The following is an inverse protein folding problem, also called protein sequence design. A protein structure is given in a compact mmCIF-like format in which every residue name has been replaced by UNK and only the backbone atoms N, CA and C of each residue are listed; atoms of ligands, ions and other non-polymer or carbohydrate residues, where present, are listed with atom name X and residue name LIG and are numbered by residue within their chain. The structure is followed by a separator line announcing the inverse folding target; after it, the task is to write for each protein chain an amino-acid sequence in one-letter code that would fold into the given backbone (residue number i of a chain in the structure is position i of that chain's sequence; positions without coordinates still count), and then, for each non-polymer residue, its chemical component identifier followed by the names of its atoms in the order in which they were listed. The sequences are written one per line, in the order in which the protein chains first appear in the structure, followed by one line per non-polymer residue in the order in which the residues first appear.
data_IF_935501871149
#
_entry.id   IF_935501871149
#
_cell.length_a   1.000
_cell.length_b   1.000
_cell.length_c   1.000
_cell.angle_alpha   90.00
_cell.angle_beta   90.00
_cell.angle_gamma   90.00
#
_symmetry.space_group_name_H-M   'P 1'
#
loop_
_entity.id
_entity.type
_entity.pdbx_description
1 polymer ?
#
# COMPACT_ATOMS: atom_id res chain seq x y z
N UNK A 1 8.82 -9.42 -9.66
CA UNK A 1 7.88 -10.21 -9.36
C UNK A 1 6.68 -9.95 -8.54
N UNK A 2 5.65 -10.32 -8.43
CA UNK A 2 4.56 -9.99 -8.07
C UNK A 2 3.67 -10.81 -6.56
N UNK A 3 3.86 -10.57 -5.55
CA UNK A 3 3.21 -11.31 -4.38
C UNK A 3 1.83 -11.11 -3.58
N UNK A 4 1.02 -12.22 -3.71
CA UNK A 4 -0.24 -11.87 -3.18
C UNK A 4 -0.50 -13.00 -1.76
N UNK A 5 -0.84 -11.98 -0.57
CA UNK A 5 -0.78 -13.02 0.44
C UNK A 5 -2.48 -12.69 1.24
N UNK A 6 -2.74 -14.27 0.89
CA UNK A 6 -4.11 -14.21 1.35
C UNK A 6 -4.23 -15.02 2.48
N UNK A 7 -5.88 -14.64 2.92
CA UNK A 7 -5.69 -15.83 4.82
C UNK A 7 -7.04 -15.44 5.35
N UNK A 8 -7.19 -16.06 6.25
CA UNK A 8 -8.46 -15.57 7.48
C UNK A 8 -8.15 -14.43 8.15
N UNK A 9 -8.80 -14.14 8.85
CA UNK A 9 -8.92 -12.70 10.16
C UNK A 9 -7.38 -13.45 11.12
N UNK A 10 -6.75 -12.41 11.41
CA UNK A 10 -5.86 -13.22 13.01
C UNK A 10 -5.28 -13.81 11.81
N UNK A 11 -4.89 -14.22 10.36
CA UNK A 11 -3.82 -15.52 10.38
C UNK A 11 -2.33 -14.87 10.18
N UNK A 12 -2.15 -13.69 10.53
CA UNK A 12 -0.74 -12.80 11.08
C UNK A 12 -0.59 -12.17 9.48
N UNK A 13 -1.57 -12.61 8.04
CA UNK A 13 -1.10 -11.80 6.68
C UNK A 13 -0.04 -10.75 6.86
N UNK A 14 -0.25 -9.33 6.86
CA UNK A 14 -0.20 -8.11 7.78
C UNK A 14 1.70 -8.19 8.19
N UNK A 15 1.75 -8.45 9.05
CA UNK A 15 3.39 -9.08 9.67
C UNK A 15 3.34 -9.85 8.61
N UNK A 16 3.64 -11.04 8.47
CA UNK A 16 4.16 -11.76 7.18
C UNK A 16 4.57 -10.59 6.11
N UNK A 17 3.23 -9.82 5.37
CA UNK A 17 3.85 -8.78 4.22
C UNK A 17 4.62 -7.92 4.48
N UNK A 18 4.64 -7.59 6.08
CA UNK A 18 5.82 -6.37 6.13
C UNK A 18 6.99 -7.23 6.53
N UNK A 19 7.75 -7.78 7.06
CA UNK A 19 8.68 -8.25 7.23
C UNK A 19 8.84 -9.08 6.35
N UNK A 20 8.07 -9.56 4.81
CA UNK A 20 9.02 -10.25 4.14
C UNK A 20 9.36 -8.78 2.63
N UNK A 21 8.19 -7.41 3.01
CA UNK A 21 8.48 -6.24 2.43
C UNK A 21 10.01 -5.88 2.67
N UNK A 22 10.43 -5.45 4.22
CA UNK A 22 11.51 -5.12 4.95
C UNK A 22 12.69 -6.08 4.47
N UNK A 23 12.24 -7.43 4.26
CA UNK A 23 13.65 -8.56 4.42
C UNK A 23 14.10 -7.87 2.92
N UNK A 24 13.25 -8.11 2.13
CA UNK A 24 13.50 -8.20 0.33
C UNK A 24 14.19 -6.48 -0.08
N UNK A 25 13.45 -5.29 0.85
CA UNK A 25 13.99 -3.96 0.42
C UNK A 25 15.79 -4.12 0.96
N UNK A 26 15.84 -4.76 2.34
CA UNK A 26 17.38 -4.66 2.89
C UNK A 26 17.74 -5.70 2.02
N UNK A 27 18.02 -6.51 1.29
CA UNK A 27 18.19 -7.34 0.05
C UNK A 27 18.64 -6.76 -1.20
N UNK A 28 18.64 -5.34 -1.23
CA UNK A 28 18.80 -4.19 -2.37
C UNK A 28 17.22 -4.75 -3.48
N UNK A 29 16.52 -5.10 -3.38
CA UNK A 29 15.12 -5.09 -4.41
C UNK A 29 14.46 -3.88 -3.99
N UNK A 30 14.12 -3.25 -5.11
CA UNK A 30 12.58 -2.27 -5.40
C UNK A 30 11.43 -2.91 -4.74
N UNK A 31 10.83 -2.32 -3.30
CA UNK A 31 9.87 -3.16 -3.06
C UNK A 31 8.66 -1.89 -2.96
N UNK A 32 7.72 -2.17 -4.40
CA UNK A 32 6.21 -1.68 -3.90
C UNK A 32 5.34 -2.69 -2.63
N UNK A 33 4.85 -2.36 -1.90
CA UNK A 33 4.40 -2.65 -0.87
C UNK A 33 2.47 -2.08 -1.12
N UNK A 34 1.53 -3.06 -0.91
CA UNK A 34 0.28 -2.43 -1.63
C UNK A 34 -0.77 -2.85 -0.41
N UNK A 35 -1.28 -2.11 0.63
CA UNK A 35 -1.74 -1.85 1.58
C UNK A 35 -3.74 -1.85 0.63
N UNK A 36 -4.17 -3.45 0.85
CA UNK A 36 -5.55 -3.49 -0.16
C UNK A 36 -6.57 -3.72 1.63
N UNK A 37 -6.21 -3.86 2.24
CA UNK A 37 -7.12 -4.35 3.68
C UNK A 37 -8.33 -3.03 4.06
N UNK A 38 -9.22 -3.48 4.19
CA UNK A 38 -10.29 -1.88 5.07
C UNK A 38 -9.62 -1.31 6.02
N UNK A 39 -9.19 -2.31 6.59
CA UNK A 39 -8.82 -1.51 8.01
C UNK A 39 -7.03 -1.65 7.26
N UNK A 40 -6.25 -0.72 7.06
CA UNK A 40 -4.93 -0.69 6.82
C UNK A 40 -4.00 -0.64 7.96
N UNK A 41 -3.07 -1.34 7.92
CA UNK A 41 -2.20 -1.79 8.98
C UNK A 41 -0.93 -2.22 8.73
N UNK A 42 -0.56 -2.03 7.64
CA UNK A 42 0.77 -2.55 6.67
C UNK A 42 1.72 -1.69 6.81
N UNK A 43 1.01 -0.42 7.30
CA UNK A 43 2.30 0.86 7.38
C UNK A 43 2.88 0.73 9.01
N UNK A 44 2.16 0.04 10.06
CA UNK A 44 2.69 -0.10 11.44
C UNK A 44 3.56 -1.14 11.33
N UNK A 45 3.18 -2.24 10.62
CA UNK A 45 4.61 -3.22 10.37
C UNK A 45 5.64 -3.07 9.44
N UNK A 46 5.36 -1.85 8.89
CA UNK A 46 6.49 -1.55 7.89
C UNK A 46 7.44 -0.64 8.92
N UNK A 47 6.94 -0.20 10.09
CA UNK A 47 7.64 0.89 11.25
C UNK A 47 7.66 2.71 10.29
N UNK A 48 6.45 2.31 9.62
CA UNK A 48 5.63 4.03 8.89
C UNK A 48 5.20 4.45 10.34
N UNK A 49 5.42 5.92 10.63
CA UNK A 49 5.19 7.05 11.98
C UNK A 49 3.36 6.95 10.94
N UNK A 50 2.00 7.17 11.91
CA UNK A 50 0.94 6.94 11.81
C UNK A 50 1.26 8.12 11.39
N UNK A 51 1.02 9.50 11.78
CA UNK A 51 1.44 11.02 11.13
C UNK A 51 1.24 11.56 10.03
N UNK A 52 2.66 10.47 9.30
CA UNK A 52 2.74 10.87 7.73
C UNK A 52 1.47 9.85 6.97
N UNK A 53 1.14 8.73 7.50
CA UNK A 53 0.11 8.08 6.51
C UNK A 53 -1.50 9.10 6.28
N UNK A 54 -1.95 9.92 7.13
CA UNK A 54 -2.84 10.64 7.32
C UNK A 54 -2.27 11.85 6.42
N UNK A 55 -1.18 12.69 6.13
CA UNK A 55 -0.69 13.30 5.17
C UNK A 55 -0.92 13.00 3.82
N UNK A 56 -0.83 11.83 3.38
CA UNK A 56 -1.36 10.88 2.29
C UNK A 56 -2.18 11.27 1.30
N UNK A 57 -2.00 11.76 0.22
CA UNK A 57 -3.38 11.95 -0.68
C UNK A 57 -3.92 10.69 -0.94
N UNK A 58 -5.03 11.14 -0.92
CA UNK A 58 -5.72 9.67 -1.09
C UNK A 58 -6.21 9.30 -2.64
N UNK A 59 -6.34 7.92 -3.14
CA UNK A 59 -5.58 7.86 -4.65
C UNK A 59 -7.24 7.74 -5.19
N UNK A 60 -7.29 8.61 -5.98
CA UNK A 60 -7.92 8.95 -7.09
C UNK A 60 -8.85 7.49 -7.41
N UNK A 61 -9.96 7.80 -7.63
CA UNK A 61 -11.38 6.80 -7.12
C UNK A 61 -11.71 6.13 -8.98
N UNK A 62 -11.15 7.15 -9.72
CA UNK A 62 -10.68 6.67 -11.25
C UNK A 62 -9.81 5.90 -11.49
N UNK A 63 -8.65 5.29 -10.86
CA UNK A 63 -7.69 5.20 -10.87
C UNK A 63 -7.55 3.97 -12.10
N UNK A 64 -8.14 3.55 -12.69
CA UNK A 64 -8.48 2.71 -13.55
C UNK A 64 -9.32 2.80 -15.07
N UNK A 65 -8.86 3.25 -15.80
CA UNK A 65 -9.57 2.98 -16.98
C UNK A 65 -10.05 1.69 -17.92
N UNK A 66 -10.61 1.70 -18.09
CA UNK A 66 -12.07 0.06 -18.27
C UNK A 66 -12.03 0.37 -20.05
N UNK A 67 -11.23 -0.62 -20.70
CA UNK A 67 -11.51 -1.00 -21.55
C UNK A 67 -12.17 -2.11 -22.09
N UNK A 68 -12.87 -2.77 -23.26
CA UNK A 68 -13.27 -3.84 -23.49
C UNK A 68 -12.37 -5.16 -23.57
N UNK A 69 -11.20 -4.94 -23.80
CA UNK A 69 -10.32 -5.69 -23.97
C UNK A 69 -8.99 -5.81 -23.02
N UNK A 70 -8.54 -4.68 -22.20
CA UNK A 70 -8.04 -4.37 -21.05
C UNK A 70 -8.33 -3.28 -20.07
N UNK A 71 -7.97 -3.70 -18.74
CA UNK A 71 -7.76 -2.79 -17.97
C UNK A 71 -6.33 -1.59 -17.82
N UNK A 72 -6.36 -0.57 -17.39
CA UNK A 72 -5.41 0.84 -17.33
C UNK A 72 -5.18 1.75 -16.84
N UNK A 73 -4.33 1.84 -16.23
CA UNK A 73 -4.23 2.75 -15.27
C UNK A 73 -4.48 4.36 -15.89
N UNK A 74 -4.42 5.47 -15.17
CA UNK A 74 -4.95 6.55 -15.77
C UNK A 74 -4.04 7.30 -15.78
N UNK A 75 -2.62 7.03 -14.83
CA UNK A 75 -1.61 7.69 -15.05
C UNK A 75 -0.62 6.30 -14.56
N UNK A 76 0.55 6.85 -14.96
CA UNK A 76 2.18 5.96 -14.47
C UNK A 76 1.87 5.56 -13.03
N UNK A 77 2.42 4.19 -13.29
CA UNK A 77 2.68 3.39 -11.56
C UNK A 77 3.43 4.38 -10.95
N UNK A 78 4.68 5.26 -11.74
CA UNK A 78 5.24 6.48 -10.75
C UNK A 78 5.28 7.43 -10.93
N UNK A 79 4.44 7.72 -11.58
CA UNK A 79 2.95 8.98 -11.44
C UNK A 79 2.59 8.90 -9.46
N UNK A 80 1.85 7.41 -9.78
CA UNK A 80 0.88 7.52 -8.70
C UNK A 80 1.45 7.07 -7.13
N UNK A 81 2.97 6.37 -7.37
CA UNK A 81 4.22 6.40 -6.48
C UNK A 81 4.21 7.82 -5.74
N UNK A 82 4.50 8.71 -6.79
CA UNK A 82 4.96 9.88 -6.79
C UNK A 82 4.38 10.69 -5.57
N UNK A 83 2.70 10.96 -5.90
CA UNK A 83 1.67 11.35 -5.19
C UNK A 83 0.96 11.04 -4.28
N UNK A 84 0.75 9.72 -4.39
CA UNK A 84 -0.17 8.88 -3.45
C UNK A 84 0.84 7.68 -2.60
N UNK A 85 2.42 7.62 -2.32
CA UNK A 85 3.14 6.74 -1.79
C UNK A 85 3.93 6.96 -0.68
N UNK A 86 4.07 6.66 0.42
CA UNK A 86 5.06 6.52 1.26
C UNK A 86 6.54 5.93 0.96
N UNK A 87 7.54 6.83 1.56
CA UNK A 87 9.00 5.62 1.84
C UNK A 87 8.92 5.57 2.69
N UNK A 88 9.22 4.14 3.12
CA UNK A 88 9.20 3.77 4.74
C UNK A 88 10.71 3.27 4.42
N UNK A 89 10.84 2.87 6.12
CA UNK A 89 11.85 2.56 6.43
C UNK A 89 12.59 0.74 5.51
N UNK A 90 13.84 1.13 5.30
CA UNK A 90 14.78 0.17 4.28
C UNK A 90 14.47 0.62 2.44
N UNK A 91 13.61 2.01 2.56
CA UNK A 91 13.37 1.97 0.89
C UNK A 91 11.80 1.52 0.31
N UNK A 92 11.21 1.11 1.72
CA UNK A 92 10.10 0.41 0.69
C UNK A 92 8.90 1.22 0.51
N UNK A 93 9.03 1.29 -0.57
CA UNK A 93 7.37 2.33 -0.92
C UNK A 93 6.02 1.64 -0.69
N UNK A 94 5.28 2.65 0.40
CA UNK A 94 3.83 2.02 0.58
C UNK A 94 2.56 2.70 0.12
N UNK A 95 2.01 1.62 -0.86
CA UNK A 95 0.69 2.44 -1.72
C UNK A 95 -0.47 2.38 -0.96
N UNK A 96 -1.08 3.01 0.28
CA UNK A 96 -2.30 2.59 1.18
C UNK A 96 -3.12 2.90 0.17
N UNK A 97 -4.16 1.86 -0.34
CA UNK A 97 -5.92 1.91 -0.53
C UNK A 97 -6.79 2.52 -0.18
N UNK A 98 -7.19 2.11 1.12
CA UNK A 98 -7.87 2.72 2.06
C UNK A 98 -7.39 3.38 2.84
N UNK A 99 -8.07 4.73 2.14
CA UNK A 99 -8.09 5.96 3.61
C UNK A 99 -9.17 5.95 4.17
N UNK A 100 -8.81 5.73 5.93
CA UNK A 100 -10.79 5.96 6.52
C UNK A 100 -10.79 7.27 6.84
N UNK A 101 -11.64 7.90 5.64
CA UNK A 101 -12.44 9.09 5.83
C UNK A 101 -13.25 9.63 7.17
N UNK A 102 -12.49 9.50 8.72
CA UNK A 102 -13.03 9.89 9.59
C UNK A 102 -13.65 8.47 10.38
N UNK A 103 -13.16 8.36 11.04
CA UNK A 103 -13.74 7.76 12.48
C UNK A 103 -15.02 8.09 12.96
N UNK A 104 -16.23 7.78 11.88
CA UNK A 104 -17.30 8.39 12.80
C UNK A 104 -17.65 8.41 14.15
N UNK A 105 -17.88 9.68 14.64
CA UNK A 105 -18.02 9.58 16.10
C UNK A 105 -19.76 9.10 16.35
N UNK A 106 -19.34 7.54 16.87
CA UNK A 106 -20.33 6.94 17.33
C UNK A 106 -20.22 6.59 18.68
#
# INVERSE_FOLDING_TARGET
MKLAIAGKGGSGKTSISGTMARSLAHAGHKVLAIDGDSNPNLALTLGIPMEQINDVPVLPADLIRRFPADDALTESLEEICRTHALTGPDGVTLLVMAHPKHAGTG
#
